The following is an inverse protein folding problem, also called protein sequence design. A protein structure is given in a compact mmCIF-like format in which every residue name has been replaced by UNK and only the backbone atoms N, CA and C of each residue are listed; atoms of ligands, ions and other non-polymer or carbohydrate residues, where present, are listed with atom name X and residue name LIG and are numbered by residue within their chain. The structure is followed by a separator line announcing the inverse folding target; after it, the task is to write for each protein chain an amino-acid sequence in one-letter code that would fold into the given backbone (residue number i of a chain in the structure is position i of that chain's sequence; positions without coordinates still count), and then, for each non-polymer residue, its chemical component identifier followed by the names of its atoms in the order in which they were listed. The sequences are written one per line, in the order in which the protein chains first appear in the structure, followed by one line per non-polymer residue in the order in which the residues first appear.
data_IF_449963776948
#
_entry.id   IF_449963776948
#
_cell.length_a   1.000
_cell.length_b   1.000
_cell.length_c   1.000
_cell.angle_alpha   90.00
_cell.angle_beta   90.00
_cell.angle_gamma   90.00
#
_symmetry.space_group_name_H-M   'P 1'
#
loop_
_entity.id
_entity.type
_entity.pdbx_description
1 polymer ?
#
# COMPACT_ATOMS: atom_id res chain seq x y z
N UNK A 1 13.81 2.24 0.47
CA UNK A 1 12.85 1.60 -0.62
C UNK A 1 12.77 2.83 -1.71
N UNK A 2 12.90 3.81 -1.99
CA UNK A 2 11.89 4.79 -3.01
C UNK A 2 13.74 5.09 -4.10
N UNK A 3 15.04 4.74 -3.67
CA UNK A 3 15.78 5.35 -4.49
C UNK A 3 16.25 4.28 -5.43
N UNK A 4 15.53 2.93 -5.82
CA UNK A 4 15.93 1.95 -6.92
C UNK A 4 15.17 1.57 -7.74
N UNK A 5 15.01 1.40 -8.97
CA UNK A 5 14.14 0.98 -10.02
C UNK A 5 14.07 -0.85 -10.33
N UNK A 6 14.81 -1.46 -9.61
CA UNK A 6 14.25 -3.04 -9.61
C UNK A 6 13.70 -3.86 -8.69
N UNK A 7 13.39 -3.12 -7.36
CA UNK A 7 12.53 -3.79 -6.50
C UNK A 7 11.30 -3.43 -6.11
N UNK A 8 10.49 -3.29 -7.36
CA UNK A 8 9.12 -3.31 -7.56
C UNK A 8 8.03 -4.27 -7.44
N UNK A 9 6.73 -4.51 -6.75
CA UNK A 9 6.13 -5.22 -7.09
C UNK A 9 4.61 -5.35 -7.22
N UNK A 10 4.28 -5.23 -7.90
CA UNK A 10 2.63 -4.86 -8.55
C UNK A 10 1.84 -5.77 -7.30
N UNK A 11 0.86 -5.11 -6.63
CA UNK A 11 0.14 -5.75 -5.60
C UNK A 11 -1.35 -5.48 -6.72
N UNK A 12 -2.09 -6.39 -6.30
CA UNK A 12 -3.46 -6.70 -7.03
C UNK A 12 -4.15 -5.89 -6.65
N UNK A 13 -5.52 -5.61 -7.15
CA UNK A 13 -6.74 -5.03 -6.87
C UNK A 13 -8.17 -5.07 -7.64
N UNK A 14 -9.03 -5.54 -6.88
CA UNK A 14 -10.18 -5.60 -7.48
C UNK A 14 -11.26 -4.17 -8.18
N UNK A 15 -10.62 -3.22 -8.21
CA UNK A 15 -10.67 -2.14 -8.68
C UNK A 15 -9.59 -1.54 -9.93
N UNK A 16 -10.28 -1.44 -10.99
CA UNK A 16 -9.43 -1.38 -12.16
C UNK A 16 -8.89 -0.08 -12.06
N UNK A 17 -9.88 1.25 -11.32
CA UNK A 17 -8.65 2.68 -11.23
C UNK A 17 -7.53 2.68 -10.18
N UNK A 18 -7.34 1.38 -9.73
CA UNK A 18 -5.77 1.79 -8.61
C UNK A 18 -4.84 0.85 -9.07
N UNK A 19 -4.09 1.95 -8.87
CA UNK A 19 -2.49 1.42 -9.35
C UNK A 19 -1.89 0.97 -7.90
N UNK A 20 -1.50 0.16 -7.68
CA UNK A 20 -0.96 -0.33 -6.61
C UNK A 20 0.53 -1.20 -6.96
N UNK A 21 1.41 -0.89 -6.36
CA UNK A 21 2.92 -1.24 -5.94
C UNK A 21 3.48 -1.19 -4.58
N UNK A 22 4.35 -2.16 -4.39
CA UNK A 22 5.04 -2.10 -3.67
C UNK A 22 6.63 -1.75 -3.57
N UNK A 23 7.06 -1.02 -3.26
CA UNK A 23 8.84 -0.97 -3.55
C UNK A 23 9.37 -1.26 -2.02
N UNK A 24 10.50 -2.33 -1.83
CA UNK A 24 11.48 -2.55 -0.45
C UNK A 24 12.61 -2.59 -0.58
N UNK A 25 13.63 -2.70 0.20
CA UNK A 25 15.19 -2.45 -0.21
C UNK A 25 15.37 -4.10 -0.14
N UNK A 26 16.84 -4.38 -0.36
CA UNK A 26 17.09 -5.79 -0.63
C UNK A 26 16.98 -6.70 0.37
N UNK A 27 17.47 -6.01 1.84
CA UNK A 27 17.11 -6.60 2.77
C UNK A 27 16.14 -6.21 3.84
N UNK A 28 14.30 -5.76 3.08
CA UNK A 28 13.89 -5.84 3.17
C UNK A 28 13.10 -4.84 4.38
N UNK A 29 14.57 -4.04 5.12
CA UNK A 29 14.32 -3.24 6.33
C UNK A 29 13.66 -1.89 6.28
N UNK A 30 12.97 -1.50 5.12
CA UNK A 30 12.15 -0.48 4.77
C UNK A 30 11.32 -0.94 3.63
N UNK A 31 10.00 -0.98 3.44
CA UNK A 31 8.88 -1.59 3.00
C UNK A 31 7.83 -0.26 2.61
N UNK A 32 7.35 -0.20 1.37
CA UNK A 32 6.79 1.14 1.02
C UNK A 32 5.73 0.26 -0.35
N UNK A 33 4.55 0.37 0.15
CA UNK A 33 3.00 0.40 -0.39
C UNK A 33 2.82 1.75 -1.07
N UNK A 34 2.93 1.66 -2.28
CA UNK A 34 1.78 3.22 -3.05
C UNK A 34 0.70 2.57 -3.48
N UNK A 35 -0.04 3.15 -3.13
CA UNK A 35 -1.45 2.90 -3.94
C UNK A 35 -2.35 4.44 -4.63
N UNK A 36 -2.61 4.39 -5.82
CA UNK A 36 -2.89 6.19 -6.47
C UNK A 36 -4.37 5.25 -6.92
N UNK A 37 -5.23 6.66 -6.76
CA UNK A 37 -6.40 6.22 -7.55
C UNK A 37 -5.90 7.05 -8.94
N UNK A 38 -6.58 6.68 -10.54
CA UNK A 38 -6.28 7.02 -11.49
C UNK A 38 -7.39 7.50 -12.02
N UNK A 39 -8.41 7.65 -11.39
CA UNK A 39 -10.00 8.59 -11.84
C UNK A 39 -8.94 9.92 -10.81
N UNK A 40 -9.07 11.11 -11.61
CA UNK A 40 -8.92 11.84 -10.94
C UNK A 40 -10.30 13.12 -10.70
N UNK A 41 -11.32 12.13 -11.32
CA UNK A 41 -12.47 13.03 -11.05
C UNK A 41 -13.20 11.66 -9.91
N UNK A 42 -13.24 10.93 -9.73
CA UNK A 42 -14.14 9.98 -8.71
C UNK A 42 -13.93 9.59 -7.60
N UNK A 43 -14.07 9.63 -6.46
CA UNK A 43 -13.75 8.77 -5.12
C UNK A 43 -13.65 7.38 -5.73
N UNK A 44 -13.06 6.44 -5.34
CA UNK A 44 -12.83 4.90 -5.71
C UNK A 44 -12.41 4.47 -4.41
N UNK A 45 -13.29 3.60 -4.47
CA UNK A 45 -12.98 2.37 -2.88
C UNK A 45 -12.67 0.83 -3.74
N UNK A 46 -12.15 0.28 -3.30
CA UNK A 46 -11.79 -1.17 -3.26
C UNK A 46 -10.94 -2.45 -1.95
N UNK A 47 -10.59 -3.35 -2.72
CA UNK A 47 -9.88 -4.52 -1.78
C UNK A 47 -8.71 -4.29 -2.56
N UNK A 48 -7.79 -3.91 -2.31
CA UNK A 48 -6.03 -4.47 -2.64
C UNK A 48 -5.82 -5.91 -2.26
N UNK A 49 -4.68 -6.83 -3.24
CA UNK A 49 -4.31 -7.96 -2.01
C UNK A 49 -2.84 -7.91 -2.55
N UNK A 50 -2.53 -8.11 -0.96
CA UNK A 50 -1.12 -7.46 -0.72
C UNK A 50 0.12 -8.86 -1.14
N UNK A 51 1.11 -8.93 -1.42
CA UNK A 51 2.04 -9.82 -1.88
C UNK A 51 2.72 -10.47 -0.51
N UNK A 52 2.50 -11.42 0.12
CA UNK A 52 2.79 -11.38 1.74
C UNK A 52 3.99 -12.02 1.61
N UNK A 53 4.61 -12.66 1.04
CA UNK A 53 5.59 -13.46 -0.08
C UNK A 53 6.41 -12.21 0.31
N UNK A 54 6.12 -11.35 -0.28
CA UNK A 54 7.77 -10.56 -0.32
C UNK A 54 7.61 -9.02 0.59
N UNK A 55 6.10 -9.19 1.34
CA UNK A 55 6.05 -8.34 2.61
C UNK A 55 7.06 -9.46 4.04
N UNK A 56 7.36 -10.66 4.05
CA UNK A 56 7.97 -11.77 4.77
C UNK A 56 6.81 -11.92 5.84
N UNK A 57 5.56 -11.87 5.33
CA UNK A 57 3.83 -12.55 6.47
C UNK A 57 3.73 -13.54 6.05
N UNK A 58 2.97 -14.33 7.05
CA UNK A 58 2.13 -15.17 6.89
C UNK A 58 0.99 -14.43 6.94
N UNK A 59 -0.09 -15.37 5.70
CA UNK A 59 -1.53 -15.04 6.07
C UNK A 59 -2.49 -14.67 6.83
N UNK A 60 -1.91 -14.98 8.17
CA UNK A 60 -2.96 -14.47 9.26
C UNK A 60 -1.82 -13.60 10.38
N UNK A 61 -0.39 -13.03 10.05
CA UNK A 61 0.00 -12.02 10.62
C UNK A 61 -0.47 -11.14 10.36
N UNK A 62 -0.39 -10.12 11.46
CA UNK A 62 -1.11 -8.61 11.40
C UNK A 62 0.24 -7.81 11.65
N UNK A 63 0.23 -6.69 11.10
CA UNK A 63 1.45 -5.70 10.89
C UNK A 63 0.33 -4.25 10.56
N UNK A 64 1.41 -3.23 10.91
CA UNK A 64 0.39 -1.60 10.69
C UNK A 64 1.72 -0.60 9.68
N UNK A 65 0.43 0.03 8.88
CA UNK A 65 0.81 0.92 7.63
C UNK A 65 0.45 2.07 7.93
N UNK A 66 1.49 2.96 8.01
CA UNK A 66 1.13 4.80 8.50
C UNK A 66 1.40 5.35 6.63
N UNK A 67 0.25 5.85 6.83
CA UNK A 67 0.38 6.65 5.18
C UNK A 67 1.08 8.18 5.51
N UNK A 68 2.25 8.29 4.84
CA UNK A 68 3.25 9.14 5.19
C UNK A 68 2.53 10.18 4.08
N UNK A 69 1.78 9.85 3.29
CA UNK A 69 1.21 11.38 2.36
C UNK A 69 0.39 11.95 3.30
N UNK A 70 -0.44 11.42 4.33
CA UNK A 70 -1.15 11.98 5.04
C UNK A 70 -0.23 12.55 6.16
N UNK A 71 -0.79 13.99 6.14
CA UNK A 71 -0.23 15.56 6.73
C UNK A 71 0.03 15.24 8.92
N UNK A 72 -1.13 14.01 9.13
CA UNK A 72 -1.39 13.72 10.55
C UNK A 72 -0.25 11.86 10.58
N UNK A 73 0.06 11.58 9.18
CA UNK A 73 0.61 10.52 9.50
C UNK A 73 0.36 9.22 9.69
N UNK A 74 -1.40 9.27 9.56
CA UNK A 74 -2.18 8.14 10.34
C UNK A 74 -1.84 6.64 9.96
N UNK A 75 -2.33 5.95 11.07
CA UNK A 75 -1.76 4.51 11.32
C UNK A 75 -2.70 3.76 11.18
N UNK A 76 -2.77 2.40 10.78
CA UNK A 76 -3.56 1.70 10.34
C UNK A 76 -3.08 0.31 10.86
N UNK A 77 -3.78 -0.47 11.68
CA UNK A 77 -3.20 -1.84 11.75
C UNK A 77 -4.02 -3.09 10.74
N UNK A 78 -3.68 -3.65 10.07
CA UNK A 78 -4.31 -4.68 8.74
C UNK A 78 -3.17 -5.84 9.05
N UNK A 79 -3.89 -7.06 8.48
CA UNK A 79 -3.89 -8.32 8.59
C UNK A 79 -4.10 -8.84 7.36
N UNK A 80 -3.15 -10.00 6.87
CA UNK A 80 -3.41 -10.89 5.84
C UNK A 80 -3.22 -9.69 4.59
N UNK A 81 -3.43 -10.35 3.85
CA UNK A 81 -3.32 -10.15 2.49
C UNK A 81 -4.33 -8.53 1.61
N UNK A 82 -5.64 -9.18 2.17
CA UNK A 82 -6.90 -8.75 1.49
C UNK A 82 -7.06 -7.36 2.71
N UNK A 83 -7.52 -6.47 1.95
CA UNK A 83 -7.02 -5.37 3.09
C UNK A 83 -8.21 -3.83 1.95
N UNK A 84 -9.25 -3.38 2.55
CA UNK A 84 -9.95 -2.22 2.03
C UNK A 84 -9.38 -0.70 1.78
N UNK A 85 -9.21 -0.36 0.82
CA UNK A 85 -8.93 1.02 0.48
C UNK A 85 -10.39 2.16 0.16
N UNK A 86 -10.07 3.18 0.43
CA UNK A 86 -11.15 4.37 -0.09
C UNK A 86 -9.93 6.14 -0.04
N UNK A 87 -9.93 6.12 -1.46
CA UNK A 87 -9.36 7.77 -1.85
C UNK A 87 -10.21 8.23 -2.79
N UNK A 88 -10.11 9.65 -1.84
CA UNK A 88 -10.92 10.65 -2.70
C UNK A 88 -9.87 11.73 -3.37
N UNK A 89 -9.87 11.80 -4.81
CA UNK A 89 -9.05 12.33 -5.26
C UNK A 89 -9.11 14.03 -5.21
N UNK A 90 -9.66 14.42 -4.50
CA UNK A 90 -10.06 16.01 -4.19
C UNK A 90 -9.39 16.07 -2.95
N UNK A 91 -9.42 15.06 -2.35
CA UNK A 91 -8.19 15.27 -1.11
C UNK A 91 -7.06 14.79 -1.24
N UNK A 92 -6.68 14.14 -1.51
CA UNK A 92 -5.58 13.14 -1.83
C UNK A 92 -5.41 11.75 -3.07
N UNK A 93 -4.93 12.07 -3.80
CA UNK A 93 -4.66 10.80 -5.44
C UNK A 93 -4.28 9.77 -4.41
N UNK A 94 -3.56 9.61 -3.73
CA UNK A 94 -2.80 8.58 -3.31
C UNK A 94 -2.52 8.09 -1.76
N UNK A 95 -2.52 7.09 -1.40
CA UNK A 95 -1.77 6.46 -0.14
C UNK A 95 -0.14 5.99 -0.57
N UNK A 96 0.85 6.48 0.34
CA UNK A 96 2.15 6.60 0.79
C UNK A 96 2.21 5.58 2.26
N UNK A 97 1.85 4.19 1.81
CA UNK A 97 2.28 3.49 3.23
C UNK A 97 3.50 3.08 3.23
N UNK A 98 3.84 3.87 4.48
CA UNK A 98 5.30 2.67 5.31
C UNK A 98 4.87 1.24 6.25
N UNK A 99 5.19 0.54 5.70
CA UNK A 99 4.91 -0.82 6.39
C UNK A 99 5.96 -1.21 7.76
N UNK A 100 4.91 -1.56 8.73
CA UNK A 100 6.16 -2.00 9.82
C UNK A 100 5.47 -3.74 10.79
N UNK A 101 6.26 -4.17 10.53
CA UNK A 101 5.84 -5.55 11.12
C UNK A 101 6.15 -5.75 12.47
N UNK A 102 4.60 -6.03 13.41
CA UNK A 102 4.78 -5.99 14.58
C UNK A 102 5.68 -7.09 15.39
#
# INVERSE_FOLDING_TARGET
ALQRTFNLFFADSDNSHFLCYLKQTYDCSDQILVVVNMDWENTQSGFINLPLDHLGLGEYDGFTVRDLYDPYEAEYTWQGSRNFIKINPHVRPAHIFKIRRL
#
